data_IF_583713790682
#
_entry.id   IF_583713790682
#
_cell.length_a   1.000
_cell.length_b   1.000
_cell.length_c   1.000
_cell.angle_alpha   90.00
_cell.angle_beta   90.00
_cell.angle_gamma   90.00
#
_symmetry.space_group_name_H-M   'P 1'
#
loop_
_entity.id
_entity.type
_entity.pdbx_description
1 polymer ?
#
# COMPACT_ATOMS: atom_id res chain seq x y z
N UNK A 1 9.82 12.11 17.73
CA UNK A 1 10.25 11.91 16.31
C UNK A 1 9.28 11.41 15.98
N UNK A 2 8.91 12.21 14.96
CA UNK A 2 7.64 12.13 13.91
C UNK A 2 8.42 10.88 12.95
N UNK A 3 7.47 9.96 12.74
CA UNK A 3 7.81 8.93 11.80
C UNK A 3 7.18 9.39 10.26
N UNK A 4 8.01 9.03 9.16
CA UNK A 4 7.74 9.38 7.82
C UNK A 4 6.17 8.97 7.62
N UNK A 5 5.60 9.95 6.27
CA UNK A 5 4.57 9.52 6.38
C UNK A 5 4.42 8.46 4.94
N UNK A 6 3.44 7.74 4.60
CA UNK A 6 3.60 6.84 4.15
C UNK A 6 2.67 6.96 2.78
N UNK A 7 2.21 8.47 2.94
CA UNK A 7 1.31 9.18 1.64
C UNK A 7 2.49 9.52 0.58
N UNK A 8 1.65 8.80 -0.84
CA UNK A 8 2.26 8.91 -2.17
C UNK A 8 1.91 7.97 -3.12
N UNK A 9 2.51 7.92 -4.39
CA UNK A 9 2.20 7.72 -5.36
C UNK A 9 3.07 5.78 -5.40
N UNK A 10 2.54 5.04 -5.34
CA UNK A 10 3.37 3.87 -5.48
C UNK A 10 3.24 2.80 -6.58
N UNK A 11 4.35 2.72 -7.52
CA UNK A 11 4.19 2.09 -8.76
C UNK A 11 4.81 0.51 -8.83
N UNK A 12 3.74 -0.22 -9.52
CA UNK A 12 5.00 -1.53 -9.92
C UNK A 12 4.17 -2.24 -10.33
N UNK A 13 4.14 -3.60 -11.14
CA UNK A 13 4.01 -4.61 -12.16
C UNK A 13 3.47 -5.86 -11.02
N UNK A 14 2.26 -6.46 -11.72
CA UNK A 14 2.25 -8.08 -10.47
C UNK A 14 3.44 -8.67 -11.10
N UNK A 15 3.73 -9.68 -10.16
CA UNK A 15 4.90 -10.59 -10.49
C UNK A 15 4.40 -11.84 -11.58
N UNK A 16 4.96 -11.59 -12.43
CA UNK A 16 4.60 -12.62 -13.68
C UNK A 16 3.64 -11.76 -14.65
N UNK A 17 3.41 -10.89 -14.74
CA UNK A 17 2.83 -9.94 -15.40
C UNK A 17 3.50 -7.86 -15.68
N UNK A 18 4.81 -7.97 -16.95
CA UNK A 18 5.25 -6.83 -16.72
C UNK A 18 4.74 -6.03 -17.69
N UNK A 19 3.50 -6.69 -18.22
CA UNK A 19 2.60 -5.00 -19.08
C UNK A 19 1.52 -4.45 -18.57
N UNK A 20 1.16 -4.49 -17.48
CA UNK A 20 -0.16 -3.81 -16.87
C UNK A 20 0.84 -3.03 -15.32
N UNK A 21 1.06 -2.19 -15.24
CA UNK A 21 1.36 -1.23 -14.20
C UNK A 21 0.41 -0.86 -13.25
N UNK A 22 0.41 -0.96 -12.08
CA UNK A 22 -0.39 -1.20 -11.07
C UNK A 22 0.46 -0.03 -10.14
N UNK A 23 -0.91 0.60 -10.07
CA UNK A 23 -0.56 2.04 -9.35
C UNK A 23 -1.24 2.15 -7.79
N UNK A 24 -0.87 2.42 -6.74
CA UNK A 24 -1.64 2.33 -5.27
C UNK A 24 -0.70 4.03 -5.27
N UNK A 25 -1.93 4.77 -4.79
CA UNK A 25 -1.63 5.68 -3.95
C UNK A 25 -2.50 6.14 -3.12
N UNK A 26 -1.41 6.24 -1.96
CA UNK A 26 -1.85 6.44 -0.77
C UNK A 26 -2.37 8.02 -0.61
N UNK A 27 -3.75 8.47 -0.04
CA UNK A 27 -4.43 9.65 -0.27
C UNK A 27 -4.78 10.05 0.99
N UNK A 28 -4.33 9.45 2.23
CA UNK A 28 -4.78 9.85 3.72
C UNK A 28 -3.71 8.75 4.36
N UNK A 29 -3.29 9.57 5.45
CA UNK A 29 -2.66 8.59 6.26
C UNK A 29 -2.48 9.21 7.64
N UNK A 30 -2.65 8.91 8.99
CA UNK A 30 -1.90 9.47 9.86
C UNK A 30 -0.20 9.26 10.15
N UNK A 31 0.68 9.88 11.10
CA UNK A 31 1.96 9.93 11.04
C UNK A 31 2.58 8.19 12.18
N UNK A 32 1.61 7.89 12.60
CA UNK A 32 1.91 6.60 13.92
C UNK A 32 1.61 5.44 13.18
N UNK A 33 0.01 5.38 13.34
CA UNK A 33 -0.02 4.25 13.08
C UNK A 33 -2.09 4.78 12.78
N UNK A 34 -2.93 3.92 11.79
CA UNK A 34 -4.05 3.98 11.93
C UNK A 34 -5.13 3.67 10.97
N UNK A 35 -5.57 4.31 10.45
CA UNK A 35 -6.49 4.55 9.08
C UNK A 35 -5.80 4.98 8.07
N UNK A 36 -5.70 3.99 7.03
CA UNK A 36 -5.28 4.63 6.09
C UNK A 36 -6.14 4.45 4.85
N UNK A 37 -6.22 5.51 3.77
CA UNK A 37 -6.89 5.67 3.05
C UNK A 37 -6.45 5.58 1.07
N UNK A 38 -6.44 4.97 0.10
CA UNK A 38 -5.44 4.28 -0.83
C UNK A 38 -6.58 4.83 -2.21
N UNK A 39 -6.01 4.84 -3.32
CA UNK A 39 -6.53 4.46 -3.99
C UNK A 39 -5.71 3.45 -5.29
N UNK A 40 -6.20 2.22 -5.53
CA UNK A 40 -5.87 1.37 -6.41
C UNK A 40 -6.39 1.09 -7.68
N UNK A 41 -5.15 1.49 -8.65
CA UNK A 41 -5.59 1.66 -10.44
C UNK A 41 -5.00 0.22 -10.92
N UNK A 42 -6.09 -0.47 -11.46
CA UNK A 42 -5.80 -1.76 -12.03
C UNK A 42 -5.29 -1.91 -13.00
N UNK A 43 -5.43 -0.48 -14.10
CA UNK A 43 -4.74 -0.29 -15.34
C UNK A 43 -5.88 -0.03 -16.27
N UNK A 44 -7.21 0.18 -15.54
CA UNK A 44 -8.41 0.45 -16.08
C UNK A 44 -9.37 1.63 -15.14
N UNK A 45 -8.79 1.23 -13.95
CA UNK A 45 -10.24 1.70 -13.15
C UNK A 45 -9.43 2.15 -12.01
N UNK A 46 -9.84 3.05 -10.95
CA UNK A 46 -9.49 3.28 -9.76
C UNK A 46 -10.32 3.10 -8.58
N UNK A 47 -9.67 1.79 -7.98
CA UNK A 47 -10.61 1.54 -6.85
C UNK A 47 -9.91 2.04 -5.22
N UNK A 48 -11.44 2.58 -4.57
CA UNK A 48 -11.23 3.20 -3.57
C UNK A 48 -11.04 1.92 -2.87
N UNK A 49 -9.78 2.44 -1.78
CA UNK A 49 -9.79 1.20 -0.84
C UNK A 49 -9.45 1.91 0.70
N UNK A 50 -9.83 1.19 1.79
CA UNK A 50 -9.59 2.02 3.00
C UNK A 50 -8.99 0.66 3.96
N UNK A 51 -8.63 0.86 5.14
CA UNK A 51 -7.97 0.07 6.06
C UNK A 51 -7.09 0.76 7.06
N UNK A 52 -5.99 -0.03 7.60
CA UNK A 52 -4.70 0.56 8.47
C UNK A 52 -3.91 0.39 8.34
N UNK A 53 -2.77 0.71 8.81
CA UNK A 53 -1.14 0.22 8.58
C UNK A 53 -0.72 0.74 10.26
N UNK A 54 0.65 0.03 10.37
CA UNK A 54 1.10 0.22 11.76
C UNK A 54 2.53 -0.30 11.24
N UNK A 55 3.28 0.48 12.18
CA UNK A 55 4.95 0.51 12.63
C UNK A 55 5.14 -0.87 13.11
N UNK A 56 5.81 -1.77 12.79
CA UNK A 56 6.74 -2.75 13.96
C UNK A 56 6.97 -2.10 14.78
N UNK A 57 7.48 -1.29 15.27
CA UNK A 57 8.20 -0.47 16.33
C UNK A 57 7.77 0.97 16.09
N UNK A 58 6.39 1.40 16.45
CA UNK A 58 6.23 2.69 16.52
C UNK A 58 7.09 4.12 17.10
N UNK A 59 8.09 3.86 17.80
CA UNK A 59 9.01 4.44 18.77
C UNK A 59 10.10 4.80 18.17
N UNK A 60 11.05 3.65 17.11
CA UNK A 60 12.02 3.36 16.46
C UNK A 60 11.80 3.20 15.12
N UNK A 61 10.76 3.29 14.69
CA UNK A 61 10.40 2.80 13.03
C UNK A 61 10.75 1.18 13.16
N UNK A 62 10.84 0.90 11.82
CA UNK A 62 10.85 -0.63 10.98
C UNK A 62 10.10 -0.71 9.89
N UNK A 63 9.81 -2.17 9.36
CA UNK A 63 8.86 -2.04 8.92
C UNK A 63 7.65 -1.36 8.97
N UNK A 64 6.41 -1.06 8.27
CA UNK A 64 5.48 -0.80 8.30
C UNK A 64 4.71 -1.84 7.52
N UNK A 65 3.17 -2.42 8.06
CA UNK A 65 2.52 -3.37 7.94
C UNK A 65 1.27 -2.92 7.13
N UNK A 66 0.62 -3.23 6.64
CA UNK A 66 -0.91 -2.26 5.32
C UNK A 66 -1.84 -3.44 5.38
N UNK A 67 -2.65 -3.06 5.80
CA UNK A 67 -4.18 -4.23 5.40
C UNK A 67 -4.74 -2.89 4.95
N UNK A 68 -5.41 -3.21 3.70
CA UNK A 68 -6.24 -2.70 3.04
C UNK A 68 -7.57 -3.28 1.77
N UNK A 69 -8.63 -2.89 1.85
CA UNK A 69 -9.79 -3.62 1.46
C UNK A 69 -10.44 -2.50 0.60
N UNK A 70 -10.97 -3.06 -0.77
CA UNK A 70 -11.75 -2.63 -1.07
C UNK A 70 -13.31 -1.49 -0.37
N UNK A 71 -13.56 -0.37 -0.12
CA UNK A 71 -14.28 0.14 0.49
C UNK A 71 -15.60 -0.27 -0.24
N UNK A 72 -16.77 -0.06 0.90
CA UNK A 72 -18.33 -0.64 0.76
C UNK A 72 -19.03 -0.07 -0.72
N UNK A 73 -19.54 -1.12 -1.75
CA UNK A 73 -20.00 -0.23 -2.78
C UNK A 73 -19.15 -0.36 -4.46
N UNK A 74 -17.39 -0.67 -4.23
CA UNK A 74 -16.90 -0.77 -4.85
C UNK A 74 -17.03 -2.06 -6.12
N UNK A 75 -17.07 -1.78 -7.21
CA UNK A 75 -17.08 -2.68 -8.47
C UNK A 75 -16.03 -4.04 -8.25
N UNK A 76 -15.20 -3.85 -7.77
CA UNK A 76 -14.03 -5.21 -7.41
C UNK A 76 -14.13 -5.24 -6.02
N UNK A 77 -13.91 -6.39 -5.79
CA UNK A 77 -13.03 -6.70 -4.07
C UNK A 77 -11.74 -7.22 -4.11
N UNK A 78 -11.16 -6.42 -3.71
CA UNK A 78 -9.77 -6.18 -3.72
C UNK A 78 -9.55 -6.06 -2.82
N UNK A 79 -8.62 -7.07 -1.77
CA UNK A 79 -7.75 -6.87 -0.63
C UNK A 79 -6.48 -6.80 -0.93
N UNK A 80 -5.55 -6.17 0.55
CA UNK A 80 -4.21 -6.39 0.39
C UNK A 80 -3.18 -6.62 1.55
N UNK A 81 -1.96 -7.43 1.53
CA UNK A 81 -1.70 -7.52 2.63
C UNK A 81 -0.10 -7.05 2.18
N UNK A 82 0.04 -5.38 2.66
CA UNK A 82 1.79 -4.72 2.17
C UNK A 82 2.51 -4.66 3.19
N UNK A 83 3.77 -5.33 3.10
CA UNK A 83 5.17 -4.61 3.93
C UNK A 83 5.30 -3.79 3.36
N UNK A 84 6.00 -2.57 4.41
CA UNK A 84 7.46 -1.60 3.44
C UNK A 84 8.69 -2.01 3.52
N UNK A 85 9.70 -1.21 2.63
CA UNK A 85 10.97 -1.41 3.64
C UNK A 85 10.81 -0.83 4.91
N UNK A 86 12.38 -1.11 5.27
CA UNK A 86 12.74 -0.80 7.37
C UNK A 86 12.39 0.58 7.14
N UNK A 87 11.75 1.64 7.80
CA UNK A 87 11.62 3.35 7.64
C UNK A 87 11.86 3.55 8.78
N UNK A 88 12.99 4.78 8.63
CA UNK A 88 13.56 5.04 9.75
C UNK A 88 13.08 7.59 9.90
N UNK A 89 13.61 7.74 10.55
CA UNK A 89 13.78 9.27 10.70
C UNK A 89 14.44 9.68 9.16
N UNK A 90 15.15 8.99 8.62
CA UNK A 90 16.68 9.47 7.64
C UNK A 90 16.84 8.39 6.53
N UNK A 91 15.26 7.58 6.70
CA UNK A 91 15.00 6.44 5.61
C UNK A 91 13.23 5.89 5.39
N UNK A 92 12.77 7.18 4.15
CA UNK A 92 11.27 6.90 4.04
C UNK A 92 10.90 5.90 3.49
N UNK A 93 9.61 5.98 3.30
CA UNK A 93 8.65 4.97 2.43
C UNK A 93 9.63 5.06 1.18
N UNK A 94 10.04 3.76 0.50
CA UNK A 94 10.23 3.35 -0.65
C UNK A 94 9.79 2.43 -1.47
N UNK A 95 9.47 1.50 -0.58
CA UNK A 95 8.65 -0.14 -1.35
C UNK A 95 7.58 -0.14 -0.49
N UNK A 96 6.69 -0.78 -1.03
CA UNK A 96 5.36 -1.74 -0.81
C UNK A 96 5.40 -3.29 -1.42
N UNK A 97 5.47 -4.26 -0.67
CA UNK A 97 5.39 -5.37 -1.11
C UNK A 97 4.68 -6.42 -0.51
N UNK A 98 3.87 -7.07 -1.16
CA UNK A 98 2.63 -8.31 -0.42
C UNK A 98 1.97 -8.86 -1.09
N UNK A 99 0.60 -9.56 -0.75
CA UNK A 99 -0.13 -10.00 -1.07
C UNK A 99 -1.21 -9.33 -1.56
N UNK A 100 -2.18 -9.57 -2.56
CA UNK A 100 -3.39 -8.68 -3.05
C UNK A 100 -4.35 -9.77 -3.26
N UNK A 101 -5.32 -9.98 -3.35
CA UNK A 101 -6.80 -10.80 -3.42
C UNK A 101 -7.29 -10.39 -4.39
N UNK A 102 -7.87 -10.74 -5.74
CA UNK A 102 -9.15 -10.05 -6.44
C UNK A 102 -9.89 -11.10 -7.03
N UNK A 103 -11.37 -11.04 -6.74
CA UNK A 103 -11.93 -11.94 -6.73
C UNK A 103 -12.09 -13.71 -6.59
N UNK A 104 -11.14 -13.80 -4.96
CA UNK A 104 -10.48 -14.80 -4.88
C UNK A 104 -9.38 -15.61 -5.32
N UNK A 105 -8.87 -14.87 -6.38
CA UNK A 105 -7.36 -14.89 -6.71
C UNK A 105 -6.29 -14.42 -5.95
N UNK A 106 -4.96 -14.60 -5.53
CA UNK A 106 -3.90 -14.71 -4.64
C UNK A 106 -3.14 -14.02 -5.68
N UNK A 107 -2.98 -12.69 -5.47
CA UNK A 107 -1.30 -12.22 -6.33
C UNK A 107 -0.10 -11.75 -5.64
N UNK A 108 1.36 -12.07 -5.88
CA UNK A 108 1.90 -10.95 -5.61
C UNK A 108 2.16 -9.84 -6.27
N UNK A 109 2.73 -8.29 -5.39
CA UNK A 109 2.59 -7.46 -5.81
C UNK A 109 3.76 -6.96 -5.25
N UNK A 110 4.58 -6.11 -5.90
CA UNK A 110 5.93 -5.28 -5.38
C UNK A 110 5.95 -3.89 -6.31
N UNK A 111 5.82 -2.82 -4.73
CA UNK A 111 5.34 -1.52 -5.66
C UNK A 111 6.34 -0.82 -4.71
N UNK A 112 6.97 0.31 -6.03
CA UNK A 112 8.37 1.03 -5.70
C UNK A 112 7.41 2.52 -6.00
N UNK A 113 7.87 3.64 -5.12
CA UNK A 113 7.15 5.00 -4.59
C UNK A 113 7.73 6.15 -5.83
N UNK A 114 6.72 5.91 -6.51
CA UNK A 114 7.49 7.40 -7.38
C UNK A 114 7.36 8.81 -6.99
N UNK A 115 8.55 9.35 -7.39
CA UNK A 115 9.19 10.70 -6.96
C UNK A 115 8.05 11.41 -8.26
#
# INVERSE_FOLDING_TARGET
MTMPNPMGTYAGVRAGNANQNFYLTITAANSSTGEIKADYHDGIRANPLIGKYSFANAEHGGQASFELSSAPGSAANYAFSLVSNAVTVSQPFDTLSGNYWLNGGSHRIDLKKTY
#
